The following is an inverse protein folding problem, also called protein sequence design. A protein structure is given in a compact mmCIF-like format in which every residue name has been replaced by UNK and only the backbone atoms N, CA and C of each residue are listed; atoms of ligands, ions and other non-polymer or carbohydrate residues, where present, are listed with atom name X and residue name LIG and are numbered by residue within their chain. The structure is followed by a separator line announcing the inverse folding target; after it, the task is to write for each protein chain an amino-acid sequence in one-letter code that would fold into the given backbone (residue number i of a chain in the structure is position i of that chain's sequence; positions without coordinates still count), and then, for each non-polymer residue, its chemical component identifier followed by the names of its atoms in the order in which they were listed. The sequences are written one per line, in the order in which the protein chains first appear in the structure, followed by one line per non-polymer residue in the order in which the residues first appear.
data_IF_731402711986
#
_entry.id   IF_731402711986
#
_cell.length_a   1.000
_cell.length_b   1.000
_cell.length_c   1.000
_cell.angle_alpha   90.00
_cell.angle_beta   90.00
_cell.angle_gamma   90.00
#
_symmetry.space_group_name_H-M   'P 1'
#
loop_
_entity.id
_entity.type
_entity.pdbx_description
1 polymer ?
#
# COMPACT_ATOMS: atom_id res chain seq x y z
N UNK A 1 -16.19 -23.38 -10.95
CA UNK A 1 -15.03 -22.82 -10.17
C UNK A 1 -14.74 -21.49 -9.62
N UNK A 2 -15.23 -20.80 -8.60
CA UNK A 2 -14.91 -19.75 -8.08
C UNK A 2 -13.24 -19.07 -8.11
N UNK A 3 -13.40 -18.08 -8.60
CA UNK A 3 -11.48 -17.60 -9.01
C UNK A 3 -11.85 -16.82 -7.39
N UNK A 4 -10.19 -16.77 -7.28
CA UNK A 4 -9.85 -15.51 -6.19
C UNK A 4 -8.61 -14.86 -6.59
N UNK A 5 -9.27 -13.53 -5.90
CA UNK A 5 -7.93 -12.40 -6.06
C UNK A 5 -7.90 -11.35 -4.63
N UNK A 6 -7.07 -11.54 -4.48
CA UNK A 6 -6.74 -11.18 -3.25
C UNK A 6 -5.53 -10.80 -3.13
N UNK A 7 -5.02 -9.73 -2.55
CA UNK A 7 -3.79 -9.36 -2.29
C UNK A 7 -3.42 -8.43 -0.73
N UNK A 8 -2.54 -8.59 0.02
CA UNK A 8 -2.59 -7.80 1.18
C UNK A 8 -1.07 -7.72 0.96
N UNK A 9 -0.73 -6.41 1.42
CA UNK A 9 1.02 -5.98 1.54
C UNK A 9 0.73 -5.20 2.47
N UNK A 10 1.93 -4.74 3.38
CA UNK A 10 2.43 -4.05 4.22
C UNK A 10 3.28 -3.14 3.82
N UNK A 11 3.98 -2.02 3.94
CA UNK A 11 4.85 -1.33 4.13
C UNK A 11 5.15 0.17 4.27
N UNK A 12 5.82 0.48 3.34
CA UNK A 12 6.15 2.12 3.41
C UNK A 12 5.71 2.61 1.97
N UNK A 13 5.81 4.15 1.68
CA UNK A 13 5.60 4.95 0.28
C UNK A 13 6.95 5.53 0.26
N UNK A 14 7.19 4.92 -0.88
CA UNK A 14 8.37 5.43 -1.38
C UNK A 14 8.66 7.07 -2.12
N UNK A 15 7.49 7.65 -2.03
CA UNK A 15 7.12 8.76 -1.91
C UNK A 15 5.84 8.93 -2.11
N UNK A 16 5.56 10.74 -2.01
CA UNK A 16 4.31 11.03 -1.84
C UNK A 16 3.16 10.46 -2.37
N UNK A 17 1.82 10.48 -1.80
CA UNK A 17 0.63 9.73 -2.91
C UNK A 17 0.54 10.95 -3.82
N UNK A 18 -0.37 10.61 -4.58
CA UNK A 18 -0.52 11.78 -5.78
C UNK A 18 -2.24 11.48 -5.84
N UNK A 19 -2.76 12.64 -5.87
CA UNK A 19 -4.50 12.50 -6.02
C UNK A 19 -4.67 12.79 -7.58
N UNK A 20 -5.63 12.12 -7.71
CA UNK A 20 -5.70 12.42 -9.51
C UNK A 20 -7.58 12.32 -9.52
N UNK A 21 -7.95 12.85 -10.76
CA UNK A 21 -9.24 12.77 -10.48
C UNK A 21 -9.81 12.55 -12.16
N UNK A 22 -10.46 11.33 -11.87
CA UNK A 22 -10.95 10.86 -13.43
C UNK A 22 -11.76 11.93 -14.06
N UNK A 23 -11.61 11.56 -15.37
CA UNK A 23 -12.47 12.85 -16.47
C UNK A 23 -13.83 12.67 -16.28
N UNK A 24 -14.55 12.19 -15.06
CA UNK A 24 -15.64 12.51 -14.64
C UNK A 24 -15.73 12.63 -13.23
N UNK A 25 -14.74 13.02 -12.86
CA UNK A 25 -14.28 14.03 -11.30
C UNK A 25 -14.28 12.81 -10.42
N UNK A 26 -13.75 11.89 -10.60
CA UNK A 26 -13.76 11.15 -9.08
C UNK A 26 -12.28 10.76 -9.27
N UNK A 27 -12.00 10.55 -7.54
CA UNK A 27 -10.94 11.01 -7.35
C UNK A 27 -9.62 9.78 -6.76
N UNK A 28 -8.98 9.43 -7.12
CA UNK A 28 -8.32 8.14 -6.91
C UNK A 28 -6.66 8.68 -6.52
N UNK A 29 -6.09 8.11 -5.44
CA UNK A 29 -5.31 8.24 -4.54
C UNK A 29 -4.15 6.91 -5.00
N UNK A 30 -3.07 7.51 -5.62
CA UNK A 30 -2.00 6.46 -6.30
C UNK A 30 -0.55 6.26 -5.72
N UNK A 31 -0.32 5.35 -5.16
CA UNK A 31 1.04 5.67 -4.07
C UNK A 31 1.84 4.55 -4.46
N UNK A 32 2.61 3.98 -4.13
CA UNK A 32 3.75 3.12 -4.46
C UNK A 32 4.25 2.57 -2.75
N UNK A 33 3.61 1.41 -2.54
CA UNK A 33 4.17 0.67 -1.29
C UNK A 33 5.85 -0.28 -1.48
N UNK A 34 6.58 0.40 -0.77
CA UNK A 34 7.72 -0.41 -0.91
C UNK A 34 7.92 -1.74 0.16
N UNK A 35 8.04 -3.33 0.12
CA UNK A 35 8.11 -4.45 0.83
C UNK A 35 9.27 -4.83 0.75
N UNK A 36 9.83 -4.85 2.14
CA UNK A 36 11.18 -5.73 2.38
C UNK A 36 11.02 -7.04 2.77
N UNK A 37 11.78 -7.87 1.89
CA UNK A 37 12.00 -9.64 2.72
C UNK A 37 12.95 -9.47 3.26
N UNK A 38 13.67 -10.10 4.11
CA UNK A 38 15.11 -10.65 4.34
C UNK A 38 15.14 -11.74 4.19
N UNK A 39 16.11 -11.94 3.10
CA UNK A 39 16.75 -13.62 2.55
C UNK A 39 18.00 -14.24 3.97
N UNK A 40 18.49 -13.04 4.11
CA UNK A 40 19.60 -13.98 5.12
C UNK A 40 20.34 -12.94 5.72
N UNK A 41 21.09 -13.04 6.36
CA UNK A 41 21.71 -11.95 6.88
C UNK A 41 22.05 -10.67 6.88
N UNK A 42 22.85 -10.68 4.98
CA UNK A 42 23.08 -9.94 4.15
C UNK A 42 22.71 -9.41 3.18
N UNK A 43 21.18 -9.85 2.93
CA UNK A 43 20.38 -10.13 1.47
C UNK A 43 19.26 -10.32 1.91
N UNK A 44 18.86 -8.24 1.12
CA UNK A 44 17.56 -8.34 1.64
C UNK A 44 16.61 -8.05 0.11
N UNK A 45 15.64 -8.78 -0.18
CA UNK A 45 14.85 -8.08 -1.56
C UNK A 45 13.86 -6.75 -0.96
N UNK A 46 13.89 -6.07 -2.02
CA UNK A 46 12.73 -4.85 -2.25
C UNK A 46 11.36 -4.76 -3.16
N UNK A 47 10.72 -5.23 -2.73
CA UNK A 47 9.52 -5.00 -3.83
C UNK A 47 8.70 -3.70 -3.84
N UNK A 48 8.39 -3.15 -5.01
CA UNK A 48 7.47 -1.98 -5.31
C UNK A 48 6.24 -1.78 -5.63
N UNK A 49 5.24 -1.92 -4.69
CA UNK A 49 4.02 -2.22 -5.21
C UNK A 49 3.13 -1.23 -5.09
N UNK A 50 2.68 -0.96 -6.66
CA UNK A 50 1.77 0.21 -7.08
C UNK A 50 0.60 -0.47 -6.54
N UNK A 51 -0.23 1.01 -6.16
CA UNK A 51 -1.26 0.85 -5.66
C UNK A 51 -2.51 2.11 -5.80
N UNK A 52 -3.57 1.75 -6.08
CA UNK A 52 -4.61 2.70 -6.30
C UNK A 52 -5.80 2.31 -5.33
N UNK A 53 -6.13 3.55 -5.29
CA UNK A 53 -7.43 3.63 -3.76
C UNK A 53 -8.47 4.60 -4.41
N UNK A 54 -9.21 4.20 -4.53
CA UNK A 54 -10.74 4.79 -4.86
C UNK A 54 -11.36 5.12 -3.50
N UNK A 55 -11.64 4.74 -2.65
CA UNK A 55 -12.29 4.61 -1.42
C UNK A 55 -11.50 6.25 -0.32
N UNK A 56 -12.05 6.89 -0.08
CA UNK A 56 -10.73 7.28 0.47
C UNK A 56 -9.51 7.94 0.02
N UNK A 57 -9.96 8.68 -1.64
CA UNK A 57 -9.09 9.03 -2.02
C UNK A 57 -8.41 10.20 -1.56
N UNK A 58 -9.20 11.09 -0.85
CA UNK A 58 -8.56 12.32 -0.55
C UNK A 58 -7.65 11.95 0.50
N UNK A 59 -8.27 11.41 1.64
CA UNK A 59 -7.66 11.19 2.54
C UNK A 59 -6.27 10.60 2.15
N UNK A 60 -6.12 9.70 1.75
CA UNK A 60 -4.97 8.68 1.21
C UNK A 60 -4.26 9.55 0.59
N UNK A 61 -4.73 10.65 -0.40
CA UNK A 61 -3.71 11.46 -1.31
C UNK A 61 -2.90 12.04 -0.66
N UNK A 62 -3.10 12.61 0.97
CA UNK A 62 -2.20 13.27 1.93
C UNK A 62 -1.04 12.60 2.37
N UNK A 63 -1.00 11.21 1.96
CA UNK A 63 0.21 10.16 2.43
C UNK A 63 1.52 10.77 2.01
N UNK A 64 2.36 10.72 2.51
CA UNK A 64 3.83 11.29 2.39
C UNK A 64 5.01 10.12 2.20
N UNK A 65 6.09 10.35 1.96
CA UNK A 65 6.91 9.39 2.35
C UNK A 65 7.07 9.19 3.42
N UNK A 66 7.15 7.37 3.60
CA UNK A 66 7.58 7.00 4.73
C UNK A 66 6.54 6.42 5.29
N UNK A 67 5.18 7.22 5.13
CA UNK A 67 3.83 6.18 6.09
C UNK A 67 3.84 5.28 5.83
N UNK A 68 3.83 4.28 6.52
CA UNK A 68 3.50 2.76 7.00
C UNK A 68 2.41 2.72 6.51
N UNK A 69 1.75 1.24 5.86
CA UNK A 69 0.84 1.41 5.47
C UNK A 69 0.29 0.06 5.26
N UNK A 70 -1.06 -0.89 5.74
CA UNK A 70 -1.47 -2.19 5.30
C UNK A 70 -2.33 -1.98 3.98
N UNK A 71 -2.00 -2.58 3.09
CA UNK A 71 -3.13 -2.21 1.85
C UNK A 71 -3.52 -4.09 1.91
N UNK A 72 -5.27 -3.99 1.71
CA UNK A 72 -6.04 -5.29 1.00
C UNK A 72 -6.60 -4.60 0.04
N UNK A 73 -6.36 -5.42 -1.31
CA UNK A 73 -7.25 -5.63 -2.43
C UNK A 73 -6.75 -6.58 -3.57
N UNK A 74 -7.11 -6.33 -4.69
CA UNK A 74 -6.87 -7.07 -6.12
C UNK A 74 -6.08 -6.84 -6.79
N UNK A 75 -5.23 -7.67 -7.51
CA UNK A 75 -4.01 -7.17 -8.71
C UNK A 75 -5.34 -7.32 -9.75
N UNK A 76 -5.08 -5.75 -10.21
CA UNK A 76 -5.45 -5.53 -11.81
C UNK A 76 -4.56 -5.22 -12.42
N UNK A 77 -4.96 -6.00 -13.68
CA UNK A 77 -3.71 -6.04 -14.60
C UNK A 77 -4.29 -4.86 -16.07
N UNK A 78 -3.46 -4.51 -16.76
CA UNK A 78 -3.71 -3.59 -18.04
C UNK A 78 -2.76 -3.34 -19.10
N UNK A 79 -2.97 -2.68 -20.02
CA UNK A 79 -2.15 -2.62 -21.06
C UNK A 79 -2.48 -1.18 -21.83
N UNK A 80 -1.57 -1.08 -22.32
CA UNK A 80 -2.09 0.30 -23.53
C UNK A 80 -0.67 0.10 -24.41
N UNK A 81 -0.78 0.67 -25.62
CA UNK A 81 0.43 0.75 -26.81
C UNK A 81 1.18 2.32 -26.52
N UNK A 82 2.26 1.63 -27.14
CA UNK A 82 3.31 3.11 -27.16
C UNK A 82 4.33 2.73 -28.11
N UNK A 83 3.99 3.36 -29.14
CA UNK A 83 5.18 3.15 -30.14
C UNK A 83 5.00 1.94 -31.29
N UNK A 84 3.70 1.42 -31.02
CA UNK A 84 3.74 0.30 -31.66
C UNK A 84 3.80 -1.00 -30.66
N UNK A 85 4.16 -0.67 -29.58
CA UNK A 85 4.46 -1.87 -28.61
C UNK A 85 3.52 -2.05 -27.87
N UNK A 86 2.77 -3.30 -27.05
CA UNK A 86 1.73 -2.96 -26.04
C UNK A 86 3.00 -3.37 -24.48
N UNK A 87 2.50 -2.17 -23.81
CA UNK A 87 2.77 -2.19 -23.12
C UNK A 87 2.21 -2.80 -21.67
N UNK A 88 2.06 -3.55 -20.58
CA UNK A 88 1.44 -4.40 -19.66
C UNK A 88 1.79 -3.34 -18.49
N UNK A 89 0.82 -3.56 -17.74
CA UNK A 89 0.56 -2.96 -16.46
C UNK A 89 -0.33 -3.67 -15.48
N UNK A 90 0.34 -2.89 -14.18
CA UNK A 90 -0.37 -3.64 -13.00
C UNK A 90 -1.04 -3.09 -11.75
N UNK A 91 -1.14 -3.58 -11.25
CA UNK A 91 -1.53 -2.28 -9.70
C UNK A 91 -2.17 -3.41 -9.37
N UNK A 92 -2.41 -3.18 -7.24
CA UNK A 92 -3.00 -3.69 -6.70
C UNK A 92 -3.97 -2.23 -5.92
N UNK A 93 -5.59 -2.49 -6.65
CA UNK A 93 -6.64 -1.78 -6.24
C UNK A 93 -7.04 -2.23 -4.96
N UNK A 94 -6.79 -1.12 -3.84
CA UNK A 94 -7.06 -1.47 -2.83
C UNK A 94 -8.67 -1.28 -2.33
N UNK A 95 -8.80 -2.51 -1.47
CA UNK A 95 -9.99 -2.36 -0.94
C UNK A 95 -10.68 -1.56 0.29
N UNK A 96 -9.31 -1.49 1.00
CA UNK A 96 -8.83 -0.92 2.21
C UNK A 96 -7.33 -0.65 2.79
N UNK A 97 -7.16 0.97 3.34
CA UNK A 97 -6.00 0.91 3.26
C UNK A 97 -5.93 1.59 4.91
N UNK A 98 -4.93 0.71 5.90
CA UNK A 98 -5.01 0.82 7.20
C UNK A 98 -3.69 1.75 7.17
N UNK A 99 -3.82 2.92 7.96
CA UNK A 99 -2.17 3.79 7.83
C UNK A 99 -1.72 4.04 9.48
N UNK A 100 -0.60 3.61 9.34
CA UNK A 100 0.32 3.87 10.74
C UNK A 100 -0.09 5.23 11.49
N UNK A 101 0.11 5.00 13.03
CA UNK A 101 0.13 4.22 13.66
C UNK A 101 -1.73 3.23 13.65
N UNK A 102 -1.57 1.79 13.76
CA UNK A 102 -2.57 1.16 13.50
C UNK A 102 -3.56 1.16 14.53
N UNK A 103 -3.15 1.93 15.65
CA UNK A 103 -3.63 2.08 16.44
C UNK A 103 -4.60 3.21 16.22
N UNK A 104 -5.41 3.32 16.86
CA UNK A 104 -6.39 4.67 16.35
C UNK A 104 -6.13 5.31 17.52
N UNK A 105 -5.79 5.64 17.80
CA UNK A 105 -5.76 6.18 18.37
C UNK A 105 -6.67 6.78 19.17
N UNK A 106 -6.88 7.13 19.40
CA UNK A 106 -7.80 7.53 20.60
C UNK A 106 -7.31 7.22 20.92
N UNK A 107 -6.31 7.21 21.16
CA UNK A 107 -5.41 6.98 22.21
C UNK A 107 -5.95 5.91 23.46
N UNK A 108 -6.48 6.20 23.62
CA UNK A 108 -6.81 5.20 24.55
C UNK A 108 -6.01 4.61 24.63
N UNK A 109 -5.01 4.85 24.69
CA UNK A 109 -4.24 4.09 25.55
C UNK A 109 -4.10 2.98 25.04
N UNK A 110 -4.18 2.82 24.89
CA UNK A 110 -4.00 1.48 24.54
C UNK A 110 -2.33 1.28 24.81
N UNK A 111 -2.01 1.49 25.48
CA UNK A 111 -0.65 1.01 26.29
C UNK A 111 -0.28 -0.42 26.00
N UNK A 112 -1.19 -1.68 26.00
CA UNK A 112 -1.51 -2.48 25.38
C UNK A 112 -1.12 -3.17 24.20
N UNK A 113 -1.75 -2.43 23.70
CA UNK A 113 -1.40 -2.12 21.59
C UNK A 113 -0.28 -1.28 21.56
N UNK A 114 0.48 -0.86 22.33
CA UNK A 114 1.74 -0.20 21.91
C UNK A 114 2.51 -1.10 22.32
N UNK A 115 2.77 -1.77 23.36
CA UNK A 115 3.59 -2.58 23.70
C UNK A 115 3.52 -4.09 21.94
N UNK A 116 2.44 -3.89 22.15
CA UNK A 116 2.39 -5.12 20.80
C UNK A 116 2.95 -5.01 19.48
N UNK A 117 2.85 -3.69 19.06
CA UNK A 117 3.27 -3.11 18.08
C UNK A 117 5.01 -2.67 18.50
N UNK A 118 5.43 -2.32 19.25
CA UNK A 118 6.64 -2.67 19.52
C UNK A 118 7.43 -3.74 19.23
N UNK A 119 6.89 -4.83 20.08
CA UNK A 119 7.63 -5.87 19.34
C UNK A 119 7.59 -6.63 18.32
N UNK A 120 6.23 -6.77 18.06
CA UNK A 120 5.91 -6.50 16.63
C UNK A 120 7.33 -6.11 15.41
N UNK A 121 7.52 -4.66 15.87
CA UNK A 121 8.32 -4.13 14.90
C UNK A 121 9.54 -4.70 15.02
N UNK A 122 10.47 -5.35 16.42
CA UNK A 122 11.71 -5.44 16.70
C UNK A 122 12.11 -7.15 15.85
N UNK A 123 10.88 -7.70 16.06
CA UNK A 123 10.84 -9.51 15.89
C UNK A 123 10.53 -9.24 13.72
N UNK A 124 9.81 -8.18 13.36
CA UNK A 124 9.33 -8.17 11.87
C UNK A 124 9.74 -7.19 11.44
N UNK A 125 11.31 -6.96 11.03
CA UNK A 125 11.58 -6.08 9.61
C UNK A 125 11.06 -6.07 8.74
N UNK A 126 10.82 -4.32 8.53
CA UNK A 126 10.56 -4.49 7.06
C UNK A 126 11.55 -3.58 6.57
#
# INVERSE_FOLDING_TARGET
MENVNHVTVAGHLVKSAELRYTTTGKPVAAFVVATNKRISEEKQIVSYIPVNAWNQAEELGALVKGDAVLVTGELRTGSYEKNGRTIYTWHVQASNVMVAPFVNNKGNGNGNFDSFASESREEIPF
#
